data_IF_126364228973
#
_entry.id   IF_126364228973
#
_cell.length_a   1.000
_cell.length_b   1.000
_cell.length_c   1.000
_cell.angle_alpha   90.00
_cell.angle_beta   90.00
_cell.angle_gamma   90.00
#
_symmetry.space_group_name_H-M   'P 1'
#
loop_
_entity.id
_entity.type
_entity.pdbx_description
1 polymer ?
#
# COMPACT_ATOMS: atom_id res chain seq x y z
N UNK A 1 -10.51 15.52 -7.37
CA UNK A 1 -8.79 15.70 -7.22
C UNK A 1 -8.49 15.53 -8.30
N UNK A 2 -7.48 16.63 -8.96
CA UNK A 2 -6.47 16.23 -10.17
C UNK A 2 -5.71 15.20 -9.61
N UNK A 3 -4.50 14.67 -10.90
CA UNK A 3 -3.11 14.11 -10.26
C UNK A 3 -2.35 14.55 -9.28
N UNK A 4 -2.33 15.84 -9.51
CA UNK A 4 -1.43 16.24 -8.50
C UNK A 4 -1.85 16.07 -7.36
N UNK A 5 -2.98 17.20 -7.24
CA UNK A 5 -3.22 16.60 -5.69
C UNK A 5 -3.63 15.40 -5.23
N UNK A 6 -3.92 14.66 -6.03
CA UNK A 6 -3.57 13.08 -5.10
C UNK A 6 -2.14 12.53 -5.28
N UNK A 7 -1.29 13.02 -5.99
CA UNK A 7 -0.22 12.69 -5.86
C UNK A 7 0.55 13.40 -4.20
N UNK A 8 0.05 14.30 -3.94
CA UNK A 8 0.79 15.52 -2.94
C UNK A 8 -0.07 14.70 -1.98
N UNK A 9 -1.51 14.69 -1.60
CA UNK A 9 -1.67 13.77 -0.81
C UNK A 9 -1.24 12.55 -0.06
N UNK A 10 -0.78 11.54 -1.25
CA UNK A 10 0.00 10.35 -1.34
C UNK A 10 1.11 10.30 -0.45
N UNK A 11 1.36 11.34 -1.08
CA UNK A 11 3.43 11.86 -0.13
C UNK A 11 3.24 12.26 1.42
N UNK A 12 1.92 12.70 1.24
CA UNK A 12 1.83 13.60 2.40
C UNK A 12 1.80 12.24 3.56
N UNK A 13 0.66 11.70 3.17
CA UNK A 13 0.55 10.74 4.21
C UNK A 13 1.07 9.42 4.31
N UNK A 14 1.83 9.05 3.23
CA UNK A 14 3.03 8.22 3.50
C UNK A 14 4.29 8.42 4.12
N UNK A 15 4.57 9.68 4.21
CA UNK A 15 5.53 10.24 5.02
C UNK A 15 5.32 10.30 6.55
N UNK A 16 3.94 10.28 6.86
CA UNK A 16 3.74 10.48 8.33
C UNK A 16 3.10 9.06 8.59
N UNK A 17 3.16 8.01 7.83
CA UNK A 17 3.43 6.34 8.29
C UNK A 17 1.42 6.19 7.93
N UNK A 18 0.89 7.08 7.33
CA UNK A 18 -1.05 6.53 7.82
C UNK A 18 -0.78 5.63 6.53
N UNK A 19 -0.20 4.59 6.49
CA UNK A 19 -0.81 3.76 4.98
C UNK A 19 -2.09 3.17 4.83
N UNK A 20 -3.03 2.94 6.16
CA UNK A 20 -4.24 2.89 5.72
C UNK A 20 -5.34 3.96 5.54
N UNK A 21 -5.05 5.12 5.93
CA UNK A 21 -5.79 6.58 5.57
C UNK A 21 -5.29 6.49 4.58
N UNK A 22 -4.34 6.21 3.39
CA UNK A 22 -4.14 6.05 2.35
C UNK A 22 -4.49 5.35 1.28
N UNK A 23 -4.90 3.96 1.77
CA UNK A 23 -5.99 3.03 1.33
C UNK A 23 -7.52 3.36 1.23
N UNK A 24 -7.53 3.58 2.16
CA UNK A 24 -9.06 4.51 2.74
C UNK A 24 -9.86 5.92 1.81
N UNK A 25 -8.74 6.55 1.65
CA UNK A 25 -8.71 8.16 0.63
C UNK A 25 -8.66 7.72 -1.13
N UNK A 26 -7.53 6.72 -1.23
CA UNK A 26 -7.10 7.10 -2.57
C UNK A 26 -7.30 5.76 -3.19
N UNK A 27 -7.66 4.80 -2.66
CA UNK A 27 -7.82 3.78 -3.46
C UNK A 27 -8.98 3.10 -4.00
N UNK A 28 -9.16 2.47 -4.97
CA UNK A 28 -10.67 1.98 -5.60
C UNK A 28 -10.83 0.34 -4.84
N UNK A 29 -11.76 0.64 -4.77
CA UNK A 29 -12.65 -0.79 -4.22
C UNK A 29 -12.27 -2.38 -4.84
N UNK A 30 -11.69 -1.97 -6.50
CA UNK A 30 -11.46 -3.18 -7.19
C UNK A 30 -10.06 -3.05 -7.08
N UNK A 31 -9.06 -2.24 -6.98
CA UNK A 31 -7.78 -1.81 -6.79
C UNK A 31 -6.69 -3.07 -7.03
N UNK A 32 -5.47 -3.45 -7.91
CA UNK A 32 -5.00 -4.47 -8.24
C UNK A 32 -3.54 -3.64 -7.26
N UNK A 33 -3.11 -4.57 -6.47
CA UNK A 33 -1.40 -4.40 -5.64
C UNK A 33 -0.30 -5.47 -6.18
N UNK A 34 0.00 -5.38 -7.40
CA UNK A 34 1.01 -6.28 -8.30
C UNK A 34 2.19 -6.00 -7.75
N UNK A 35 2.93 -7.50 -7.46
CA UNK A 35 4.63 -7.99 -7.00
C UNK A 35 5.19 -7.67 -8.26
N UNK A 36 6.66 -7.68 -7.77
CA UNK A 36 7.85 -7.29 -8.77
C UNK A 36 8.03 -9.45 -9.58
N UNK A 37 8.64 -9.53 -10.52
CA UNK A 37 8.75 -10.67 -11.23
C UNK A 37 9.10 -11.86 -10.44
N UNK A 38 8.46 -12.86 -10.31
CA UNK A 38 9.38 -13.57 -9.37
C UNK A 38 8.56 -13.87 -8.21
N UNK A 39 7.58 -13.10 -7.55
CA UNK A 39 6.63 -12.48 -6.14
C UNK A 39 5.51 -12.69 -6.79
N UNK A 40 4.51 -13.07 -7.68
CA UNK A 40 3.80 -13.16 -7.82
C UNK A 40 2.49 -14.19 -6.90
N UNK A 41 3.18 -15.34 -6.74
CA UNK A 41 2.78 -16.22 -6.67
C UNK A 41 3.48 -16.32 -4.79
N UNK A 42 4.09 -15.54 -4.52
CA UNK A 42 4.78 -15.91 -3.32
C UNK A 42 3.60 -15.10 -1.74
N UNK A 43 3.75 -15.19 -0.30
CA UNK A 43 2.86 -15.33 0.41
C UNK A 43 2.43 -13.64 0.88
N UNK A 44 3.20 -12.71 0.06
CA UNK A 44 2.12 -11.47 0.01
C UNK A 44 2.35 -11.31 -1.64
N UNK A 45 1.57 -12.24 -2.52
CA UNK A 45 1.28 -12.23 -4.32
C UNK A 45 0.70 -11.23 -4.42
N UNK A 46 0.02 -10.90 -5.74
CA UNK A 46 -0.65 -10.03 -6.17
C UNK A 46 -2.02 -9.98 -5.58
N UNK A 47 -2.80 -9.30 -5.45
CA UNK A 47 -3.71 -9.12 -4.69
C UNK A 47 -4.77 -8.22 -5.76
N UNK A 48 -5.98 -8.69 -5.75
CA UNK A 48 -7.55 -7.92 -6.25
C UNK A 48 -8.32 -7.06 -5.53
N UNK A 49 -9.15 -6.26 -5.25
CA UNK A 49 -10.05 -5.46 -4.31
C UNK A 49 -9.01 -5.19 -3.36
N UNK A 50 -9.95 -3.53 -2.24
CA UNK A 50 -9.63 -3.11 -1.50
C UNK A 50 -9.34 -3.96 0.03
N UNK A 51 -10.02 -4.86 0.17
CA UNK A 51 -9.99 -5.97 1.66
C UNK A 51 -9.23 -6.82 1.39
N UNK A 52 -7.94 -7.37 0.17
CA UNK A 52 -7.10 -8.55 -0.23
C UNK A 52 -6.14 -7.97 0.24
N UNK A 53 -5.88 -6.12 -0.18
CA UNK A 53 -5.13 -4.90 -0.43
C UNK A 53 -4.67 -5.11 1.15
N UNK A 54 -6.03 -4.45 2.35
CA UNK A 54 -5.62 -4.22 3.57
C UNK A 54 -5.19 -5.62 4.33
N UNK A 55 -5.50 -6.74 4.20
CA UNK A 55 -5.12 -8.04 4.48
C UNK A 55 -3.88 -8.17 3.68
N UNK A 56 -3.63 -8.11 3.18
CA UNK A 56 -2.20 -8.12 2.97
C UNK A 56 -1.12 -7.26 3.34
N UNK A 57 -1.37 -6.10 3.72
CA UNK A 57 -0.73 -4.59 4.40
C UNK A 57 -0.37 -5.40 6.05
N UNK A 58 -1.89 -6.05 6.17
CA UNK A 58 -1.78 -6.49 7.63
C UNK A 58 -0.92 -7.38 8.16
N UNK A 59 -0.89 -8.41 7.17
CA UNK A 59 0.18 -9.77 7.21
C UNK A 59 1.68 -9.19 7.24
N UNK A 60 1.64 -8.11 6.46
CA UNK A 60 3.20 -7.54 6.08
C UNK A 60 3.69 -6.80 7.33
N UNK A 61 2.59 -6.25 8.00
CA UNK A 61 3.31 -5.93 9.08
C UNK A 61 3.62 -6.55 10.46
N UNK A 62 2.79 -7.48 10.62
CA UNK A 62 2.88 -8.69 11.23
C UNK A 62 4.32 -9.67 11.34
N UNK A 63 4.68 -9.75 10.05
CA UNK A 63 6.36 -10.32 9.74
C UNK A 63 7.01 -8.95 10.25
N UNK A 64 6.84 -7.68 10.33
CA UNK A 64 7.80 -7.00 10.69
C UNK A 64 8.25 -6.66 11.90
N UNK A 65 9.69 -7.32 12.40
CA UNK A 65 10.25 -6.91 13.60
C UNK A 65 11.00 -5.42 13.60
N UNK A 66 11.45 -4.94 13.12
CA UNK A 66 11.42 -3.21 13.32
C UNK A 66 11.93 -2.61 11.94
N UNK A 67 11.99 -1.46 11.56
CA UNK A 67 11.76 -0.41 10.84
C UNK A 67 12.77 -0.01 10.55
N UNK A 68 13.69 0.24 9.76
CA UNK A 68 14.36 0.85 9.54
C UNK A 68 14.80 2.64 8.76
N UNK A 69 13.70 2.39 8.32
CA UNK A 69 12.90 3.52 7.44
C UNK A 69 11.99 3.34 6.14
N UNK A 70 11.71 4.57 5.78
CA UNK A 70 10.14 4.20 4.95
C UNK A 70 10.45 5.39 3.78
N UNK A 71 10.92 5.20 2.59
CA UNK A 71 10.80 6.16 1.82
C UNK A 71 9.74 6.46 0.68
N UNK A 72 8.89 7.45 -0.02
CA UNK A 72 8.47 7.99 -0.64
C UNK A 72 8.69 9.45 -1.51
N UNK A 73 9.01 9.47 -2.37
CA UNK A 73 9.83 10.76 -3.64
C UNK A 73 8.15 11.82 -3.50
#
# INVERSE_FOLDING_TARGET
MDIQQIADRYVELCRAGKHEQIQDELYADDAISIEAPGNQSGPLGNVEGLEAIREKGRKFMEDVVELHGSWCS
#
